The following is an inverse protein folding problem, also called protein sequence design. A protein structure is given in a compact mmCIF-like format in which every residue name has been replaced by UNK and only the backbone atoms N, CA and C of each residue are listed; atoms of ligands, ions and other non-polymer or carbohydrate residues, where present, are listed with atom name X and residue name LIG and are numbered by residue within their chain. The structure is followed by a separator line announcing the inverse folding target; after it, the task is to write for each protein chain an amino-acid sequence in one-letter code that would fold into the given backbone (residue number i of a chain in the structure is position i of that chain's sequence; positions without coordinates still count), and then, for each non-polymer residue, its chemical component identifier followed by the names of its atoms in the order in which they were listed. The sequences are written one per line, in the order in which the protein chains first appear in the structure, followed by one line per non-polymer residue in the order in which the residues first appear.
data_IF_279444853457
#
_entry.id   IF_279444853457
#
_cell.length_a   1.000
_cell.length_b   1.000
_cell.length_c   1.000
_cell.angle_alpha   90.00
_cell.angle_beta   90.00
_cell.angle_gamma   90.00
#
_symmetry.space_group_name_H-M   'P 1'
#
loop_
_entity.id
_entity.type
_entity.pdbx_description
1 polymer ?
#
# COMPACT_ATOMS: atom_id res chain seq x y z
N UNK A 1 -12.19 5.73 10.36
CA UNK A 1 -10.91 4.79 10.47
C UNK A 1 -11.04 4.16 11.55
N UNK A 2 -10.82 2.85 11.32
CA UNK A 2 -10.67 1.58 12.71
C UNK A 2 -9.16 1.06 12.81
N UNK A 3 -9.20 0.02 13.92
CA UNK A 3 -7.54 -0.60 13.19
C UNK A 3 -8.11 -2.30 13.05
N UNK A 4 -7.01 -3.18 12.61
CA UNK A 4 -8.14 -4.43 12.23
C UNK A 4 -8.11 -5.01 13.19
N UNK A 5 -9.13 -5.70 13.53
CA UNK A 5 -9.38 -6.34 14.36
C UNK A 5 -9.03 -7.96 14.37
N UNK A 6 -9.51 -8.81 13.58
CA UNK A 6 -9.71 -10.38 13.52
C UNK A 6 -10.17 -10.43 12.00
N UNK A 7 -9.96 -12.11 11.96
CA UNK A 7 -9.69 -12.60 10.66
C UNK A 7 -11.24 -11.99 9.47
N UNK A 8 -11.97 -11.45 10.53
CA UNK A 8 -13.17 -11.11 9.48
C UNK A 8 -12.47 -9.79 8.03
N UNK A 9 -11.79 -9.09 8.99
CA UNK A 9 -10.89 -7.89 8.67
C UNK A 9 -10.14 -8.26 7.32
N UNK A 10 -9.45 -9.56 7.80
CA UNK A 10 -8.59 -9.87 6.49
C UNK A 10 -8.97 -10.03 5.54
N UNK A 11 -10.64 -10.95 5.68
CA UNK A 11 -11.22 -11.10 4.41
C UNK A 11 -11.69 -9.95 3.70
N UNK A 12 -12.46 -8.91 4.42
CA UNK A 12 -12.38 -8.01 3.88
C UNK A 12 -11.96 -7.33 3.02
N UNK A 13 -10.38 -6.98 3.77
CA UNK A 13 -9.17 -6.33 2.88
C UNK A 13 -9.11 -7.07 1.43
N UNK A 14 -8.97 -8.50 1.46
CA UNK A 14 -9.11 -8.99 0.17
C UNK A 14 -9.85 -8.44 -0.64
N UNK A 15 -11.12 -8.84 -0.34
CA UNK A 15 -12.46 -8.32 -1.07
C UNK A 15 -11.69 -6.96 -1.62
N UNK A 16 -11.46 -6.16 -0.65
CA UNK A 16 -11.40 -4.72 -1.08
C UNK A 16 -10.10 -4.71 -2.35
N UNK A 17 -8.86 -5.04 -1.96
CA UNK A 17 -7.95 -5.50 -3.25
C UNK A 17 -8.56 -5.65 -4.31
N UNK A 18 -9.17 -6.84 -4.39
CA UNK A 18 -9.52 -7.38 -5.59
C UNK A 18 -10.64 -6.41 -6.40
N UNK A 19 -11.28 -5.68 -5.54
CA UNK A 19 -12.48 -4.71 -6.61
C UNK A 19 -11.31 -3.48 -6.79
N UNK A 20 -10.66 -2.96 -6.61
CA UNK A 20 -9.58 -1.66 -6.36
C UNK A 20 -8.96 -2.37 -7.51
N UNK A 21 -8.84 -3.30 -8.02
CA UNK A 21 -7.81 -3.75 -8.54
C UNK A 21 -8.52 -3.76 -10.12
N UNK A 22 -9.75 -3.81 -9.81
CA UNK A 22 -10.55 -3.96 -11.46
C UNK A 22 -11.05 -2.67 -11.74
N UNK A 23 -11.19 -1.50 -10.59
CA UNK A 23 -11.17 0.24 -10.54
C UNK A 23 -10.11 0.32 -10.92
N UNK A 24 -9.13 -0.02 -10.91
CA UNK A 24 -7.80 0.72 -11.74
C UNK A 24 -7.63 -0.20 -13.05
N UNK A 25 -8.51 -0.71 -13.51
CA UNK A 25 -8.48 -1.83 -14.89
C UNK A 25 -7.20 -2.65 -15.11
N UNK A 26 -7.13 -3.13 -14.02
CA UNK A 26 -6.10 -4.22 -13.74
C UNK A 26 -4.84 -3.74 -13.45
N UNK A 27 -4.42 -2.21 -13.23
CA UNK A 27 -3.17 -1.38 -12.92
C UNK A 27 -2.83 -2.04 -11.16
N UNK A 28 -2.09 -2.43 -11.02
CA UNK A 28 -1.45 -3.00 -9.40
C UNK A 28 -0.83 -1.34 -8.96
N UNK A 29 -1.66 -0.44 -9.14
CA UNK A 29 -1.53 0.83 -8.46
C UNK A 29 -1.67 1.00 -6.56
N UNK A 30 -2.53 -0.53 -6.62
CA UNK A 30 -2.70 -0.93 -5.09
C UNK A 30 -2.00 -2.31 -5.16
N UNK A 31 -1.70 -2.83 -4.36
CA UNK A 31 -1.35 -4.54 -3.83
C UNK A 31 -2.25 -5.02 -4.53
N UNK A 32 -2.09 -6.06 -5.08
CA UNK A 32 -3.21 -7.26 -5.96
C UNK A 32 -2.92 -8.71 -4.38
N UNK A 33 -4.34 -9.02 -4.38
CA UNK A 33 -4.47 -9.94 -3.96
C UNK A 33 -3.57 -10.94 -3.14
N UNK A 34 -3.07 -11.31 -4.03
CA UNK A 34 -1.90 -12.71 -3.87
C UNK A 34 -0.59 -12.16 -2.75
N UNK A 35 -0.34 -10.92 -3.27
CA UNK A 35 0.69 -9.97 -2.46
C UNK A 35 0.54 -9.69 -1.12
N UNK A 36 -0.79 -9.49 -0.82
CA UNK A 36 -1.27 -9.52 0.04
C UNK A 36 -1.63 -10.44 0.85
N UNK A 37 -2.31 -11.57 0.28
CA UNK A 37 -1.56 -13.41 1.28
C UNK A 37 -0.07 -13.61 1.30
N UNK A 38 0.63 -13.45 0.68
CA UNK A 38 2.14 -13.36 1.01
C UNK A 38 2.52 -12.78 1.94
N UNK A 39 2.11 -11.37 2.17
CA UNK A 39 2.81 -10.43 3.12
C UNK A 39 2.28 -10.99 4.56
N UNK A 40 1.09 -11.15 4.48
CA UNK A 40 0.04 -11.86 5.75
C UNK A 40 0.43 -12.99 6.35
N UNK A 41 0.23 -14.10 5.49
CA UNK A 41 1.16 -15.43 6.04
C UNK A 41 2.26 -15.79 5.43
N UNK A 42 3.18 -15.45 4.84
CA UNK A 42 4.77 -15.49 4.85
C UNK A 42 5.82 -14.40 5.71
N UNK A 43 5.77 -13.30 4.67
CA UNK A 43 6.39 -12.28 5.68
C UNK A 43 5.92 -11.74 6.68
N UNK A 44 4.67 -11.53 6.81
CA UNK A 44 4.54 -11.34 8.77
C UNK A 44 4.43 -12.33 9.88
N UNK A 45 4.18 -14.11 9.19
CA UNK A 45 4.70 -14.37 10.52
C UNK A 45 5.56 -15.48 10.60
N UNK A 46 6.43 -15.46 9.83
CA UNK A 46 8.00 -16.20 9.55
C UNK A 46 9.24 -14.49 9.57
N UNK A 47 8.80 -13.29 9.20
CA UNK A 47 9.92 -12.47 9.16
C UNK A 47 9.88 -11.17 9.70
N UNK A 48 8.85 -10.54 9.90
CA UNK A 48 8.44 -8.76 10.43
C UNK A 48 7.73 -9.37 12.03
N UNK A 49 6.96 -10.39 12.11
CA UNK A 49 6.30 -10.31 13.32
C UNK A 49 5.01 -9.35 13.84
N UNK A 50 4.40 -8.21 12.91
CA UNK A 50 4.03 -7.09 12.82
C UNK A 50 2.51 -8.06 13.92
N UNK A 51 2.18 -7.14 14.80
CA UNK A 51 1.33 -7.49 15.64
C UNK A 51 -0.19 -6.40 15.00
N UNK A 52 -0.50 -7.30 14.08
CA UNK A 52 -1.75 -6.49 13.04
C UNK A 52 -2.88 -5.56 13.61
N UNK A 53 -3.28 -5.75 14.46
CA UNK A 53 -4.18 -4.51 15.41
C UNK A 53 -3.52 -3.31 15.74
N UNK A 54 -2.43 -3.32 15.78
CA UNK A 54 -1.57 -1.85 15.97
C UNK A 54 -1.01 -1.69 14.34
N UNK A 55 -0.55 -2.49 13.57
CA UNK A 55 -0.25 -2.27 12.40
C UNK A 55 -0.88 -1.91 11.55
N UNK A 56 -2.11 -2.41 11.05
CA UNK A 56 -2.92 -2.13 10.11
C UNK A 56 -4.31 -1.10 10.16
N UNK A 57 -4.29 0.07 9.53
CA UNK A 57 -5.76 0.54 9.83
C UNK A 57 -6.29 0.81 8.70
N UNK A 58 -7.81 0.57 8.77
CA UNK A 58 -8.91 0.54 7.76
C UNK A 58 -9.49 1.44 7.86
N UNK A 59 -10.09 2.52 6.89
CA UNK A 59 -10.60 3.53 6.67
C UNK A 59 -12.17 2.92 5.86
N UNK A 60 -13.20 3.60 6.42
CA UNK A 60 -14.72 3.16 5.93
C UNK A 60 -15.55 4.46 5.76
N UNK A 61 -16.61 4.08 4.79
CA UNK A 61 -17.32 5.39 4.54
C UNK A 61 -18.37 4.85 5.70
N UNK A 62 -19.14 6.16 5.91
CA UNK A 62 -20.52 6.02 7.02
C UNK A 62 -21.32 4.87 6.75
N UNK A 63 -22.04 4.03 5.25
CA UNK A 63 -22.12 2.59 5.28
C UNK A 63 -21.37 1.69 5.31
N UNK A 64 -20.33 1.78 5.71
CA UNK A 64 -19.29 0.81 6.22
C UNK A 64 -18.87 -0.11 5.32
N UNK A 65 -18.79 0.27 4.32
CA UNK A 65 -17.88 0.07 2.96
C UNK A 65 -16.63 0.40 3.42
N UNK A 66 -15.47 -0.74 3.23
CA UNK A 66 -13.94 -0.10 3.41
C UNK A 66 -13.57 0.52 1.68
N UNK A 67 -12.62 1.61 2.17
CA UNK A 67 -12.45 2.15 1.11
C UNK A 67 -10.85 2.76 1.04
N UNK A 68 -10.00 2.89 2.30
CA UNK A 68 -8.83 2.49 2.18
C UNK A 68 -8.04 1.62 3.17
N UNK A 69 -7.03 1.34 2.94
CA UNK A 69 -6.05 0.44 4.07
C UNK A 69 -4.13 1.00 4.28
N UNK A 70 -3.81 0.88 5.25
CA UNK A 70 -2.51 1.58 5.31
C UNK A 70 -2.16 0.36 6.49
N UNK A 71 -0.84 -0.11 5.61
CA UNK A 71 0.11 -1.52 6.55
C UNK A 71 1.41 -0.94 5.90
N UNK A 72 2.55 -1.44 7.10
CA UNK A 72 4.07 -1.40 6.55
C UNK A 72 3.99 -3.20 5.27
N UNK A 73 5.27 -2.82 5.21
CA UNK A 73 5.53 -4.39 4.22
C UNK A 73 6.24 -4.56 4.69
N UNK A 74 7.73 -4.05 5.72
CA UNK A 74 8.45 -4.34 6.21
C UNK A 74 9.10 -2.68 7.23
N UNK A 75 9.42 -2.88 8.34
CA UNK A 75 9.67 -2.05 9.40
C UNK A 75 10.20 -0.90 8.51
N UNK A 76 10.03 0.28 9.22
CA UNK A 76 9.98 2.00 8.42
C UNK A 76 9.47 1.98 7.12
N UNK A 77 8.57 1.25 6.33
CA UNK A 77 7.89 1.55 5.43
C UNK A 77 6.34 0.88 5.31
N UNK A 78 5.80 1.62 4.28
CA UNK A 78 3.93 2.04 4.30
C UNK A 78 3.84 1.91 2.90
N UNK A 79 2.57 1.34 2.80
CA UNK A 79 1.80 0.96 1.71
C UNK A 79 0.27 1.80 2.09
N UNK A 80 0.17 2.35 0.93
CA UNK A 80 -1.77 3.30 1.14
C UNK A 80 -2.28 2.98 0.04
N UNK A 81 -3.07 1.69 0.13
CA UNK A 81 -4.33 1.47 -0.95
C UNK A 81 -5.58 2.38 -0.65
N UNK A 82 -5.70 2.80 -1.93
CA UNK A 82 -6.99 3.64 -1.91
C UNK A 82 -8.21 3.36 -2.90
N UNK A 83 -9.43 2.93 -3.05
CA UNK A 83 -10.15 2.83 -3.95
C UNK A 83 -10.43 4.22 -4.68
N UNK A 84 -10.24 4.19 -6.18
CA UNK A 84 -10.06 5.35 -6.99
C UNK A 84 -11.08 6.84 -7.19
N UNK A 85 -11.93 5.47 -6.50
CA UNK A 85 -13.57 7.20 -6.19
C UNK A 85 -12.79 7.79 -5.01
N UNK A 86 -12.33 7.86 -3.77
CA UNK A 86 -11.98 8.10 -2.79
C UNK A 86 -10.71 8.50 -3.10
N UNK A 87 -9.78 8.61 -4.15
CA UNK A 87 -8.72 9.69 -3.92
C UNK A 87 -8.94 11.21 -3.97
N UNK A 88 -8.52 11.37 -2.82
CA UNK A 88 -8.66 13.40 -2.27
C UNK A 88 -7.44 13.40 -1.58
N UNK A 89 -7.09 14.87 -1.64
CA UNK A 89 -5.86 15.18 -1.07
C UNK A 89 -5.61 15.44 0.41
N UNK A 90 -7.11 15.00 1.09
CA UNK A 90 -7.34 14.98 2.39
C UNK A 90 -6.85 14.08 3.04
N UNK A 91 -7.82 12.65 2.33
CA UNK A 91 -7.64 11.42 3.03
C UNK A 91 -6.27 11.49 2.67
N UNK A 92 -5.20 10.89 1.25
CA UNK A 92 -3.81 11.18 1.26
C UNK A 92 -3.20 11.93 2.79
N UNK A 93 -3.53 13.02 2.90
CA UNK A 93 -2.71 13.52 4.14
C UNK A 93 -2.91 12.90 5.41
N UNK A 94 -4.31 12.32 5.65
CA UNK A 94 -4.59 12.00 6.88
C UNK A 94 -3.37 10.17 6.90
N UNK A 95 -3.70 9.17 5.48
CA UNK A 95 -3.17 8.55 5.88
C UNK A 95 -1.75 8.48 5.48
N UNK A 96 -1.07 9.62 5.37
CA UNK A 96 0.60 9.81 5.12
C UNK A 96 0.98 10.01 6.86
N UNK A 97 -0.09 10.76 7.32
CA UNK A 97 0.46 11.76 9.02
C UNK A 97 0.07 10.09 9.77
N UNK A 98 -0.33 9.39 9.32
CA UNK A 98 -1.06 8.12 10.34
C UNK A 98 0.46 7.54 9.84
N UNK A 99 1.03 6.98 8.74
CA UNK A 99 1.89 6.50 8.60
C UNK A 99 3.56 7.01 8.91
N UNK A 100 3.51 8.52 8.84
CA UNK A 100 4.51 8.83 9.91
C UNK A 100 4.64 8.72 11.23
N UNK A 101 3.33 8.52 11.75
CA UNK A 101 3.25 8.26 13.35
C UNK A 101 3.53 7.02 13.59
N UNK A 102 3.12 5.66 13.23
CA UNK A 102 3.17 4.49 13.50
C UNK A 102 4.57 3.87 12.64
N UNK A 103 4.93 4.03 11.62
CA UNK A 103 5.80 3.31 10.89
C UNK A 103 7.05 4.09 10.59
N UNK A 104 7.54 5.17 10.82
CA UNK A 104 8.85 5.79 10.95
C UNK A 104 9.97 5.27 12.19
N UNK A 105 10.91 4.87 11.17
CA UNK A 105 12.06 4.20 12.66
C UNK A 105 12.88 5.30 12.39
N UNK A 106 13.46 5.39 13.83
CA UNK A 106 14.58 5.53 14.93
C UNK A 106 16.14 5.70 13.71
N UNK A 107 16.75 6.08 13.26
CA UNK A 107 18.18 6.06 12.66
C UNK A 107 19.02 6.42 13.90
N UNK A 108 19.93 5.81 13.28
CA UNK A 108 21.68 5.79 14.26
C UNK A 108 21.76 7.35 14.91
N UNK A 109 21.37 8.43 13.57
CA UNK A 109 22.00 9.75 13.82
C UNK A 109 20.48 10.45 14.77
N UNK A 110 19.72 9.42 15.03
CA UNK A 110 18.63 10.00 16.02
C UNK A 110 17.19 10.74 15.00
N UNK A 111 17.52 10.63 13.83
CA UNK A 111 16.81 10.90 12.69
C UNK A 111 15.60 10.09 12.20
N UNK A 112 14.26 10.23 12.15
CA UNK A 112 13.58 9.22 11.70
C UNK A 112 13.33 9.26 9.86
N UNK A 113 13.17 8.00 9.91
CA UNK A 113 13.03 7.48 8.40
C UNK A 113 11.75 6.35 8.05
N UNK A 114 11.07 6.96 6.99
CA UNK A 114 9.94 6.31 6.55
C UNK A 114 10.27 6.58 5.17
N UNK A 115 9.93 5.45 4.76
CA UNK A 115 9.75 5.06 3.06
C UNK A 115 8.30 5.02 2.35
N UNK A 116 7.56 5.39 2.17
CA UNK A 116 6.10 5.48 1.19
C UNK A 116 6.22 4.87 -0.20
N UNK A 117 5.61 3.51 -0.59
CA UNK A 117 5.73 3.50 -1.88
C UNK A 117 4.97 4.04 -2.65
N UNK A 118 4.88 4.11 -3.93
CA UNK A 118 4.12 5.03 -4.64
C UNK A 118 4.46 4.13 -6.14
N UNK A 119 3.17 4.31 -6.76
CA UNK A 119 3.15 3.89 -8.31
C UNK A 119 3.35 4.78 -9.22
N UNK A 120 4.16 5.22 -9.84
CA UNK A 120 4.73 6.20 -10.72
C UNK A 120 3.74 6.59 -11.90
N UNK A 121 3.10 6.37 -12.10
CA UNK A 121 1.78 7.15 -12.10
C UNK A 121 0.99 7.97 -11.32
N UNK A 122 0.88 7.80 -9.75
CA UNK A 122 0.37 8.52 -8.70
C UNK A 122 1.24 9.85 -8.73
N UNK A 123 -0.04 10.68 -9.49
CA UNK A 123 0.76 12.01 -9.38
C UNK A 123 0.05 12.89 -8.13
N UNK A 124 -1.18 12.53 -7.71
CA UNK A 124 -1.41 13.48 -6.64
C UNK A 124 -0.52 12.70 -5.42
N UNK A 125 -0.49 11.44 -5.22
CA UNK A 125 0.63 11.05 -3.64
C UNK A 125 1.82 11.70 -3.71
N UNK A 126 2.05 11.77 -4.68
CA UNK A 126 3.84 12.18 -5.27
C UNK A 126 3.76 14.06 -5.03
N UNK A 127 3.37 14.47 -5.20
CA UNK A 127 2.93 16.03 -5.10
C UNK A 127 2.44 16.52 -3.62
N UNK A 128 1.78 15.36 -3.25
CA UNK A 128 1.59 15.28 -1.22
C UNK A 128 2.94 15.46 -0.92
N UNK A 129 3.17 14.30 -0.87
CA UNK A 129 4.87 13.63 -0.50
C UNK A 129 6.08 14.72 -0.75
N UNK A 130 6.06 15.55 -2.07
CA UNK A 130 6.61 16.42 -2.63
C UNK A 130 6.74 17.24 -0.96
N UNK A 131 5.88 18.35 -0.63
CA UNK A 131 5.36 18.67 0.02
C UNK A 131 5.80 19.13 1.43
N UNK A 132 5.04 17.73 2.04
CA UNK A 132 5.40 16.81 3.22
C UNK A 132 7.70 16.80 3.57
N UNK A 133 7.82 17.24 2.49
CA UNK A 133 9.61 16.88 2.01
C UNK A 133 10.12 15.53 1.96
N UNK A 134 9.52 14.44 1.50
CA UNK A 134 9.79 13.40 0.98
C UNK A 134 10.38 13.55 -0.39
N UNK A 135 11.68 12.99 -0.22
CA UNK A 135 12.60 12.59 -1.55
C UNK A 135 12.39 10.92 -2.07
N UNK A 136 12.63 11.26 -3.58
CA UNK A 136 12.29 9.80 -4.14
C UNK A 136 13.50 8.78 -4.02
N UNK A 137 13.40 7.93 -3.51
CA UNK A 137 14.51 6.90 -3.40
C UNK A 137 14.98 6.30 -4.75
N UNK A 138 16.11 5.55 -4.42
CA UNK A 138 16.99 5.09 -5.46
C UNK A 138 16.56 3.45 -5.70
N UNK A 139 15.78 2.83 -4.99
CA UNK A 139 15.47 1.67 -4.99
C UNK A 139 14.02 1.29 -5.56
N UNK A 140 13.46 1.31 -7.28
CA UNK A 140 12.32 1.21 -7.52
C UNK A 140 11.65 -0.23 -7.17
N UNK A 141 10.39 -0.79 -7.33
CA UNK A 141 9.58 -1.76 -7.65
C UNK A 141 9.33 -1.41 -8.69
N UNK A 142 9.63 -3.26 -9.75
CA UNK A 142 9.37 -3.25 -11.37
C UNK A 142 7.88 -3.96 -11.42
N UNK A 143 6.93 -3.73 -11.89
CA UNK A 143 5.86 -4.77 -12.53
C UNK A 143 6.38 -4.76 -13.69
N UNK A 144 6.20 -5.76 -13.99
CA UNK A 144 6.12 -6.27 -15.25
C UNK A 144 4.73 -7.05 -15.50
N UNK A 145 4.58 -6.53 -17.05
CA UNK A 145 2.84 -6.94 -17.50
C UNK A 145 3.32 -7.12 -18.90
N UNK A 146 2.50 -8.07 -19.46
CA UNK A 146 2.41 -8.78 -20.53
C UNK A 146 0.63 -8.80 -21.43
N UNK A 147 0.76 -8.84 -22.64
CA UNK A 147 -0.90 -8.68 -23.24
C UNK A 147 -0.88 -10.25 -23.78
N UNK A 148 -1.93 -10.90 -23.09
CA UNK A 148 -1.94 -12.49 -23.63
C UNK A 148 -2.45 -12.73 -24.82
N UNK A 149 -3.19 -11.53 -25.66
CA UNK A 149 -3.40 -11.41 -26.77
C UNK A 149 -2.23 -11.27 -27.90
N UNK A 150 -1.25 -10.53 -27.19
CA UNK A 150 -0.42 -11.03 -28.02
C UNK A 150 0.83 -12.16 -28.24
N UNK A 151 1.37 -12.33 -29.83
CA UNK A 151 1.72 -13.53 -29.90
C UNK A 151 3.51 -13.42 -28.54
N UNK A 152 4.05 -14.13 -29.06
CA UNK A 152 5.06 -14.61 -28.03
C UNK A 152 6.58 -13.50 -29.19
N UNK A 153 7.53 -12.66 -28.48
CA UNK A 153 8.37 -12.18 -29.50
C UNK A 153 9.00 -13.51 -29.38
N UNK A 154 10.29 -14.02 -30.93
CA UNK A 154 11.20 -14.33 -30.73
C UNK A 154 12.29 -13.96 -29.71
N UNK A 155 12.89 -15.25 -29.58
CA UNK A 155 14.28 -14.77 -28.47
C UNK A 155 14.96 -13.64 -28.95
N UNK A 156 15.58 -12.79 -28.04
CA UNK A 156 16.84 -11.99 -28.46
C UNK A 156 17.79 -12.54 -28.55
N UNK A 157 18.84 -12.37 -29.64
CA UNK A 157 19.95 -13.14 -30.04
C UNK A 157 21.33 -12.55 -29.27
#
# INVERSE_FOLDING_TARGET
MRRYHNDNDYWAIRQFLRETFLQYDRHEVCWPVYRWDYWRWYVNECICHFHLPAALFLWHTPAGALVALLHPDGPGEAFLEVAPAFRAPELEVELITMAETHYAVSQPDGTQKLTIWVHSSDTLRRQVLQRRGYTRGGQPECQRRRDLDRPLLPPVA
#
